data_IF_100878001462
#
_entry.id   IF_100878001462
#
_cell.length_a   1.000
_cell.length_b   1.000
_cell.length_c   1.000
_cell.angle_alpha   90.00
_cell.angle_beta   90.00
_cell.angle_gamma   90.00
#
_symmetry.space_group_name_H-M   'P 1'
#
loop_
_entity.id
_entity.type
_entity.pdbx_description
1 polymer ?
#
# COMPACT_ATOMS: atom_id res chain seq x y z
N UNK A 1 -7.67 7.67 7.73
CA UNK A 1 -6.35 8.62 8.55
C UNK A 1 -6.91 9.13 9.58
N UNK A 2 -7.93 9.74 9.79
CA UNK A 2 -8.09 10.90 10.80
C UNK A 2 -8.19 10.05 12.29
N UNK A 3 -8.32 9.44 12.39
CA UNK A 3 -8.44 8.31 13.16
C UNK A 3 -6.80 7.75 14.32
N UNK A 4 -5.62 8.14 13.09
CA UNK A 4 -4.22 8.00 13.76
C UNK A 4 -4.04 9.79 14.72
N UNK A 5 -4.68 11.00 14.14
CA UNK A 5 -4.05 12.05 14.94
C UNK A 5 -5.55 12.37 15.98
N UNK A 6 -6.69 11.59 16.33
CA UNK A 6 -7.18 12.06 17.68
C UNK A 6 -6.37 11.73 18.47
N UNK A 7 -6.63 12.52 19.40
CA UNK A 7 -5.88 12.52 20.92
C UNK A 7 -5.25 11.26 21.62
N UNK A 8 -6.47 10.23 21.34
CA UNK A 8 -5.81 9.18 21.98
C UNK A 8 -4.80 8.47 21.23
N UNK A 9 -5.13 8.85 20.09
CA UNK A 9 -4.21 7.99 18.83
C UNK A 9 -4.43 6.54 18.41
N UNK A 10 -6.00 6.11 18.67
CA UNK A 10 -6.94 5.03 18.74
C UNK A 10 -6.36 4.29 17.31
N UNK A 11 -6.17 5.15 16.02
CA UNK A 11 -6.34 4.58 15.08
C UNK A 11 -4.83 3.48 15.01
N UNK A 12 -3.78 4.94 15.23
CA UNK A 12 -2.02 4.24 15.31
C UNK A 12 -1.87 2.33 15.84
N UNK A 13 -2.83 2.33 17.24
CA UNK A 13 -2.78 0.96 18.15
C UNK A 13 -3.22 0.53 17.88
N UNK A 14 -4.26 0.39 16.83
CA UNK A 14 -5.06 -0.18 16.12
C UNK A 14 -4.47 -1.06 14.76
N UNK A 15 -3.98 -0.19 14.11
CA UNK A 15 -2.88 -0.25 13.10
C UNK A 15 -1.47 -1.05 13.46
N UNK A 16 -1.00 -1.22 14.63
CA UNK A 16 0.50 -1.68 15.07
C UNK A 16 -0.09 -2.84 15.64
N UNK A 17 -1.16 -2.89 16.54
CA UNK A 17 -1.95 -4.84 16.65
C UNK A 17 -1.90 -5.23 15.45
N UNK A 18 -3.19 -4.77 14.35
CA UNK A 18 -3.00 -5.48 13.09
C UNK A 18 -1.67 -5.92 12.08
N UNK A 19 -0.86 -4.83 11.84
CA UNK A 19 0.71 -5.36 11.78
C UNK A 19 1.24 -6.39 12.49
N UNK A 20 0.87 -6.41 13.84
CA UNK A 20 1.40 -8.01 14.49
C UNK A 20 0.93 -8.78 14.40
N UNK A 21 -0.32 -8.91 13.95
CA UNK A 21 -1.09 -9.75 14.00
C UNK A 21 -1.01 -10.57 12.37
N UNK A 22 -0.99 -9.63 11.51
CA UNK A 22 0.14 -9.77 9.99
C UNK A 22 1.35 -10.74 9.73
N UNK A 23 2.42 -10.15 10.50
CA UNK A 23 3.67 -10.38 10.85
C UNK A 23 3.85 -11.84 11.44
N UNK A 24 2.41 -12.22 12.70
CA UNK A 24 2.83 -13.25 12.95
C UNK A 24 2.76 -14.13 12.29
N UNK A 25 1.59 -14.10 11.24
CA UNK A 25 1.24 -15.11 10.30
C UNK A 25 2.18 -15.34 9.27
N UNK A 26 2.54 -14.38 8.99
CA UNK A 26 4.23 -14.46 7.70
C UNK A 26 5.36 -15.15 8.51
N UNK A 27 5.56 -14.82 9.87
CA UNK A 27 6.76 -15.39 9.92
C UNK A 27 6.78 -15.03 11.94
N UNK A 28 6.04 -16.48 12.47
CA UNK A 28 6.00 -16.07 13.65
C UNK A 28 7.37 -16.31 14.53
N UNK A 29 8.61 -17.13 14.07
CA UNK A 29 9.87 -16.72 14.08
C UNK A 29 10.02 -15.84 15.13
N UNK A 30 10.26 -14.79 13.82
CA UNK A 30 10.42 -13.41 13.32
C UNK A 30 9.85 -12.80 14.65
N UNK A 31 8.42 -12.66 14.62
CA UNK A 31 7.24 -11.79 15.45
C UNK A 31 8.01 -12.48 17.30
N UNK A 32 8.09 -13.60 17.53
CA UNK A 32 8.57 -14.02 18.65
C UNK A 32 9.66 -13.70 19.14
N UNK A 33 10.91 -13.37 18.60
CA UNK A 33 11.86 -12.64 18.18
C UNK A 33 12.16 -11.45 18.94
N UNK A 34 11.05 -10.55 17.82
CA UNK A 34 10.29 -9.29 18.40
C UNK A 34 9.76 -9.29 19.34
N UNK A 35 9.03 -9.70 20.06
CA UNK A 35 8.41 -10.03 21.56
C UNK A 35 9.60 -10.10 22.33
N UNK A 36 10.87 -11.12 22.36
CA UNK A 36 11.73 -11.16 23.01
C UNK A 36 12.90 -10.22 23.39
N UNK A 37 12.88 -9.01 22.31
CA UNK A 37 13.30 -7.52 22.42
C UNK A 37 13.01 -6.22 22.64
N UNK A 38 11.67 -6.72 23.16
CA UNK A 38 10.56 -5.67 24.36
C UNK A 38 10.40 -4.78 22.89
N UNK A 39 9.86 -5.49 21.75
CA UNK A 39 10.10 -4.74 20.62
C UNK A 39 8.69 -5.55 19.54
N UNK A 40 7.17 -6.14 20.39
CA UNK A 40 6.50 -6.82 20.15
C UNK A 40 5.82 -5.72 19.73
N UNK A 41 5.37 -4.55 20.11
CA UNK A 41 4.11 -3.50 19.96
C UNK A 41 5.01 -2.95 18.57
N UNK A 42 6.21 -3.20 17.71
CA UNK A 42 6.57 -2.38 16.45
C UNK A 42 6.52 -1.23 16.72
N UNK A 43 6.94 -0.13 17.45
CA UNK A 43 6.87 1.36 17.94
C UNK A 43 7.96 1.67 17.01
N UNK A 44 8.76 1.15 16.06
CA UNK A 44 9.65 1.42 15.59
C UNK A 44 9.08 1.41 13.68
N UNK A 45 7.92 1.07 13.85
CA UNK A 45 7.19 0.92 12.27
C UNK A 45 6.53 1.96 12.78
N UNK A 46 6.16 2.49 13.79
CA UNK A 46 5.27 4.37 14.08
C UNK A 46 5.10 5.47 13.08
N UNK A 47 6.61 5.61 13.00
CA UNK A 47 7.19 6.48 11.93
C UNK A 47 5.76 6.32 10.54
N UNK A 48 6.60 5.21 9.62
CA UNK A 48 5.68 4.39 8.84
C UNK A 48 4.02 4.90 8.78
N UNK A 49 3.25 4.54 9.52
CA UNK A 49 1.95 4.66 9.53
C UNK A 49 1.58 5.79 9.70
N UNK A 50 2.09 6.74 10.62
CA UNK A 50 1.29 8.40 11.01
C UNK A 50 1.82 8.61 10.17
N UNK A 51 2.73 8.90 9.12
CA UNK A 51 3.40 9.81 7.84
C UNK A 51 3.18 8.81 6.30
N UNK A 52 2.77 8.17 6.76
CA UNK A 52 2.76 7.05 5.30
C UNK A 52 3.48 6.64 4.27
N UNK A 53 4.97 6.83 4.66
CA UNK A 53 6.04 6.34 4.44
C UNK A 53 6.62 7.26 4.28
N UNK A 54 5.93 8.60 3.94
CA UNK A 54 7.14 9.82 3.89
C UNK A 54 8.03 10.32 3.89
N UNK A 55 8.63 9.99 5.23
CA UNK A 55 10.29 10.13 5.14
C UNK A 55 11.04 8.63 5.33
N UNK A 56 10.59 7.52 3.99
CA UNK A 56 11.56 6.40 3.90
C UNK A 56 11.88 6.91 2.60
N UNK A 57 11.10 7.31 1.46
CA UNK A 57 11.15 7.57 0.14
C UNK A 57 11.55 8.53 -0.47
N UNK A 58 12.15 8.61 -1.75
CA UNK A 58 12.25 9.85 -2.60
C UNK A 58 11.08 10.93 -2.99
N UNK A 59 11.09 12.11 -3.26
CA UNK A 59 9.79 12.46 -3.39
C UNK A 59 9.38 12.22 -5.14
N UNK A 60 9.76 11.57 -5.81
CA UNK A 60 9.04 10.83 -6.72
C UNK A 60 8.83 9.37 -6.63
N UNK A 61 9.11 8.67 -5.65
CA UNK A 61 8.87 7.78 -5.24
C UNK A 61 7.58 7.36 -4.15
N UNK A 62 7.81 8.23 -3.41
CA UNK A 62 6.64 8.42 -2.56
C UNK A 62 5.44 8.91 -3.42
N UNK A 63 5.43 9.45 -4.35
CA UNK A 63 4.13 10.12 -5.48
C UNK A 63 3.47 8.82 -5.80
N UNK A 64 4.52 7.92 -6.54
CA UNK A 64 4.83 6.67 -6.84
C UNK A 64 3.46 5.50 -5.98
N UNK A 65 4.36 5.10 -4.52
CA UNK A 65 3.41 4.77 -3.38
C UNK A 65 2.28 5.24 -3.23
N UNK A 66 2.40 6.19 -3.60
CA UNK A 66 0.41 7.12 -2.51
C UNK A 66 -0.33 6.90 -3.89
N UNK A 67 0.41 6.84 -5.11
CA UNK A 67 -0.70 6.89 -6.34
C UNK A 67 -1.50 5.51 -6.08
N UNK A 68 -0.26 3.87 -6.02
CA UNK A 68 -0.64 2.88 -5.91
C UNK A 68 -1.66 2.71 -4.68
N UNK A 69 -1.43 3.12 -3.50
CA UNK A 69 -2.29 3.36 -1.96
C UNK A 69 -3.19 3.72 -2.10
N UNK A 70 -3.27 4.76 -3.22
CA UNK A 70 -4.85 5.18 -3.07
C UNK A 70 -5.61 4.97 -3.89
N UNK A 71 -5.16 3.36 -4.91
CA UNK A 71 -6.06 3.01 -5.83
C UNK A 71 -7.36 2.06 -4.31
N UNK A 72 -7.03 1.85 -3.61
CA UNK A 72 -7.33 0.41 -2.59
C UNK A 72 -7.34 -0.52 -2.93
N UNK A 73 -6.52 -0.69 -4.14
CA UNK A 73 -6.16 -2.62 -4.52
C UNK A 73 -4.87 -2.89 -3.47
N UNK A 74 -4.46 -4.39 -3.69
CA UNK A 74 -5.68 -5.36 -4.02
C UNK A 74 -6.34 -5.72 -2.95
N UNK A 75 -5.91 -4.99 -2.00
CA UNK A 75 -7.10 -4.96 -0.43
C UNK A 75 -7.03 -3.97 0.35
N UNK A 76 -8.14 -3.92 1.56
CA UNK A 76 -7.77 -3.31 1.89
C UNK A 76 -6.72 -3.15 3.45
N UNK A 77 -6.15 -1.80 3.91
CA UNK A 77 -5.42 -1.90 4.27
C UNK A 77 -3.48 -2.17 3.44
N UNK A 78 -3.39 -2.41 2.54
CA UNK A 78 -2.28 -2.41 1.77
C UNK A 78 -0.93 -2.07 2.78
N UNK A 79 -1.25 -0.62 2.98
CA UNK A 79 0.36 -0.01 4.06
C UNK A 79 0.25 -1.12 5.15
N UNK A 80 -0.46 -2.13 5.37
CA UNK A 80 -0.16 -2.62 6.12
C UNK A 80 1.03 -3.96 5.79
N UNK A 81 0.96 -4.52 4.64
CA UNK A 81 1.50 -5.62 3.92
C UNK A 81 2.84 -4.99 3.17
N UNK A 82 2.48 -3.57 2.88
CA UNK A 82 4.29 -2.70 2.45
C UNK A 82 5.06 -3.07 3.72
N UNK A 83 4.35 -2.52 5.36
CA UNK A 83 5.38 -2.56 6.45
C UNK A 83 5.93 -4.13 6.39
N UNK A 84 5.25 -5.40 6.41
CA UNK A 84 5.42 -6.87 6.37
C UNK A 84 6.35 -6.58 5.07
N UNK A 85 6.18 -6.62 3.76
CA UNK A 85 7.39 -6.38 2.68
C UNK A 85 8.82 -5.90 3.17
N UNK A 86 8.96 -4.37 3.73
CA UNK A 86 10.29 -4.10 4.31
C UNK A 86 10.25 -4.89 5.67
N UNK A 87 10.00 -5.30 6.27
CA UNK A 87 10.47 -6.17 7.48
C UNK A 87 10.62 -7.37 7.01
N UNK A 88 9.97 -7.98 6.11
CA UNK A 88 10.33 -9.76 5.69
C UNK A 88 12.23 -9.68 4.91
N UNK A 89 12.02 -8.69 4.24
CA UNK A 89 13.53 -8.16 3.80
C UNK A 89 14.60 -7.82 4.29
N UNK A 90 14.49 -7.32 5.57
CA UNK A 90 15.38 -6.89 6.85
C UNK A 90 15.26 -7.95 8.14
N UNK A 91 14.66 -9.00 7.80
CA UNK A 91 14.39 -10.03 9.00
C UNK A 91 16.05 -10.34 9.31
N UNK A 92 16.42 -10.95 7.97
CA UNK A 92 17.81 -11.72 8.49
C UNK A 92 18.76 -10.72 9.19
N UNK A 93 19.11 -9.57 8.47
CA UNK A 93 19.95 -8.70 9.44
C UNK A 93 19.63 -8.47 10.60
N UNK A 94 18.67 -8.37 11.00
CA UNK A 94 18.14 -8.11 12.37
C UNK A 94 18.63 -9.39 13.06
N UNK A 95 17.86 -10.64 12.96
CA UNK A 95 17.76 -11.94 13.22
C UNK A 95 19.61 -12.20 13.67
N UNK A 96 20.23 -12.33 12.51
CA UNK A 96 21.72 -12.80 12.79
C UNK A 96 22.55 -11.47 13.46
N UNK A 97 22.36 -10.46 13.47
CA UNK A 97 23.04 -9.49 14.44
C UNK A 97 22.39 -9.52 15.78
N UNK A 98 21.34 -10.48 16.34
CA UNK A 98 21.06 -10.14 17.20
C UNK A 98 20.47 -8.50 17.46
N UNK A 99 19.51 -7.96 16.52
CA UNK A 99 19.53 -6.72 17.27
C UNK A 99 18.09 -6.63 18.47
N UNK A 100 18.91 -5.61 19.44
CA UNK A 100 17.88 -5.36 20.43
C UNK A 100 16.61 -4.13 20.09
N UNK A 101 15.74 -3.29 21.15
CA UNK A 101 14.97 -2.64 20.44
C UNK A 101 15.68 -1.39 19.44
N UNK A 102 17.07 -1.00 20.68
CA UNK A 102 17.64 0.29 20.04
C UNK A 102 18.35 0.57 18.56
N UNK A 103 18.65 -1.06 18.58
CA UNK A 103 19.74 -1.46 17.43
C UNK A 103 18.70 -1.53 16.17
N UNK A 104 17.38 -2.51 16.25
CA UNK A 104 16.18 -2.36 15.45
C UNK A 104 15.51 -0.95 14.81
N UNK A 105 15.54 -0.27 15.86
CA UNK A 105 14.75 1.21 15.77
C UNK A 105 15.76 2.02 14.76
N UNK A 106 17.16 2.27 15.20
CA UNK A 106 18.63 2.53 14.51
C UNK A 106 18.23 1.97 12.96
N UNK A 107 18.39 0.82 12.95
CA UNK A 107 18.44 0.00 11.39
C UNK A 107 17.89 0.13 10.37
N UNK A 108 16.26 0.48 11.25
CA UNK A 108 14.80 0.75 10.32
C UNK A 108 15.02 2.12 10.17
N UNK A 109 15.92 3.05 10.84
CA UNK A 109 15.73 4.50 10.83
C UNK A 109 16.68 5.08 9.50
N UNK A 110 17.51 3.93 9.69
CA UNK A 110 19.21 4.04 8.41
C UNK A 110 18.20 3.28 7.14
N UNK A 111 17.40 2.76 6.87
CA UNK A 111 16.96 2.26 5.46
C UNK A 111 16.00 3.47 4.92
N UNK A 112 15.79 4.76 5.57
CA UNK A 112 15.28 6.24 4.58
C UNK A 112 16.27 6.57 3.48
N UNK A 113 15.64 6.74 2.43
CA UNK A 113 16.12 6.60 1.35
C UNK A 113 17.41 5.33 0.50
N UNK A 114 16.93 4.57 1.27
CA UNK A 114 17.62 3.28 0.46
C UNK A 114 16.32 2.07 0.06
N UNK A 115 15.15 2.36 0.09
CA UNK A 115 14.01 1.28 -0.25
C UNK A 115 13.48 1.07 -1.60
N UNK A 116 13.82 0.44 -2.30
CA UNK A 116 13.31 0.58 -4.03
C UNK A 116 12.00 0.36 -3.81
N UNK A 117 11.01 1.43 -4.75
CA UNK A 117 9.14 1.15 -4.30
C UNK A 117 9.06 0.44 -5.33
N UNK A 118 9.27 -0.10 -6.10
CA UNK A 118 8.96 -1.01 -7.24
C UNK A 118 9.01 -2.49 -6.77
N UNK A 119 9.89 -2.68 -6.00
CA UNK A 119 10.33 -4.23 -5.21
C UNK A 119 9.44 -4.18 -3.86
N UNK A 120 9.06 -3.27 -2.82
CA UNK A 120 8.76 -3.49 -2.05
C UNK A 120 6.83 -3.62 -2.55
N UNK A 121 6.67 -2.74 -3.43
CA UNK A 121 5.37 -2.83 -3.95
C UNK A 121 5.01 -4.49 -4.72
N UNK A 122 6.19 -4.97 -5.41
CA UNK A 122 5.48 -6.19 -5.82
C UNK A 122 5.69 -7.31 -4.87
N UNK A 123 6.75 -7.36 -3.50
CA UNK A 123 6.48 -7.49 -2.42
C UNK A 123 5.36 -7.91 -1.51
N UNK A 124 4.86 -6.59 -1.30
CA UNK A 124 3.52 -6.33 -0.95
C UNK A 124 1.83 -7.08 -1.51
N UNK A 125 1.73 -6.87 -3.02
CA UNK A 125 0.96 -7.47 -3.95
C UNK A 125 1.41 -8.96 -3.58
N UNK A 126 2.57 -9.79 -3.57
CA UNK A 126 2.79 -11.21 -3.58
C UNK A 126 2.46 -11.89 -2.04
N UNK A 127 2.55 -11.01 -1.25
CA UNK A 127 1.86 -11.42 0.46
C UNK A 127 0.03 -11.66 0.36
N UNK A 128 -0.19 -10.14 -0.25
CA UNK A 128 -1.68 -10.48 -0.46
C UNK A 128 -2.04 -11.77 -1.38
N UNK A 129 -2.07 -11.47 -2.53
CA UNK A 129 -1.77 -12.77 -3.37
C UNK A 129 -1.87 -14.31 -2.66
N UNK A 130 -0.69 -14.76 -2.24
CA UNK A 130 -0.55 -15.30 -1.18
C UNK A 130 -1.44 -16.04 0.32
N UNK A 131 -2.24 -14.67 0.22
CA UNK A 131 -2.44 -14.55 1.47
C UNK A 131 -4.41 -14.96 0.99
N UNK A 132 -4.63 -14.71 -0.36
CA UNK A 132 -6.22 -14.53 -1.15
C UNK A 132 -5.90 -16.28 -1.17
N UNK A 133 -4.90 -16.44 -1.66
CA UNK A 133 -5.16 -17.94 -2.12
C UNK A 133 -4.96 -19.46 -0.80
N UNK A 134 -4.72 -18.45 0.05
CA UNK A 134 -4.70 -19.62 1.55
C UNK A 134 -6.07 -19.86 1.72
N UNK A 135 -6.20 -21.43 2.20
CA UNK A 135 -7.62 -21.77 2.04
C UNK A 135 -8.10 -21.95 3.46
N UNK A 136 -7.12 -21.35 4.31
CA UNK A 136 -7.59 -21.37 5.89
C UNK A 136 -7.08 -20.33 6.50
N UNK A 137 -7.46 -18.79 5.95
CA UNK A 137 -6.82 -17.28 6.45
C UNK A 137 -7.64 -17.51 7.95
N UNK A 138 -6.51 -17.23 8.73
CA UNK A 138 -7.73 -16.76 10.10
C UNK A 138 -8.68 -15.77 10.07
N UNK A 139 -9.72 -15.58 10.75
CA UNK A 139 -10.52 -14.57 10.50
C UNK A 139 -10.54 -13.21 10.69
N UNK A 140 -9.71 -12.82 11.54
CA UNK A 140 -9.01 -11.99 12.06
C UNK A 140 -8.41 -11.20 10.34
N UNK A 141 -7.41 -11.87 10.04
CA UNK A 141 -6.68 -11.44 8.94
C UNK A 141 -7.64 -11.11 7.90
N UNK A 142 -8.07 -12.29 7.46
CA UNK A 142 -9.31 -11.81 6.20
C UNK A 142 -10.12 -10.30 6.81
N UNK A 143 -10.54 -10.15 7.87
CA UNK A 143 -10.72 -8.64 8.46
C UNK A 143 -9.86 -7.31 8.17
N UNK A 144 -8.50 -7.60 8.44
CA UNK A 144 -7.90 -6.68 8.47
C UNK A 144 -7.80 -6.46 7.02
N UNK A 145 -7.63 -7.47 5.93
CA UNK A 145 -7.19 -7.33 4.34
C UNK A 145 -8.74 -6.77 3.72
N UNK A 146 -10.15 -7.06 4.39
CA UNK A 146 -11.50 -7.16 3.62
C UNK A 146 -11.47 -8.28 2.69
N UNK A 147 -11.01 -9.64 2.89
CA UNK A 147 -11.06 -10.80 2.08
C UNK A 147 -12.05 -11.41 2.71
N UNK A 148 -13.27 -11.22 2.34
CA UNK A 148 -14.58 -11.82 2.64
C UNK A 148 -15.27 -12.12 1.84
N UNK A 149 -15.24 -13.49 1.35
CA UNK A 149 -16.19 -14.02 0.35
C UNK A 149 -17.69 -14.11 0.46
N UNK A 150 -18.31 -13.14 -0.53
CA UNK A 150 -19.95 -12.96 -0.06
C UNK A 150 -20.65 -14.43 -0.68
N UNK A 151 -20.78 -15.18 0.80
CA UNK A 151 -21.43 -16.32 0.66
C UNK A 151 -22.31 -16.12 1.57
N UNK A 152 -23.02 -15.19 1.17
CA UNK A 152 -24.50 -15.34 2.67
C UNK A 152 -25.11 -16.71 1.90
N UNK A 153 -25.12 -17.78 2.39
CA UNK A 153 -25.48 -18.85 2.68
C UNK A 153 -26.56 -19.12 4.27
N UNK A 154 -27.70 -18.28 4.14
CA UNK A 154 -28.71 -18.49 5.03
C UNK A 154 -29.00 -19.88 4.83
N UNK A 155 -29.24 -21.06 6.08
CA UNK A 155 -30.05 -22.06 5.96
C UNK A 155 -31.23 -21.41 6.38
N UNK A 156 -32.64 -21.53 6.02
CA UNK A 156 -33.91 -22.29 6.68
C UNK A 156 -34.88 -21.29 5.54
N UNK A 157 -35.49 -22.25 4.83
CA UNK A 157 -36.92 -22.40 5.15
C UNK A 157 -37.59 -22.84 3.93
N UNK A 158 -37.85 -24.40 3.59
CA UNK A 158 -39.23 -24.78 2.69
C UNK A 158 -40.54 -24.24 2.45
N UNK A 159 -40.80 -23.24 1.52
CA UNK A 159 -42.29 -23.12 1.51
C UNK A 159 -42.76 -22.98 -0.17
N UNK A 160 -42.83 -23.57 -1.27
CA UNK A 160 -43.65 -23.14 -1.95
C UNK A 160 -44.52 -22.35 -2.31
N UNK A 161 -44.20 -21.29 -3.08
CA UNK A 161 -45.29 -21.47 -4.35
C UNK A 161 -45.17 -20.02 -5.42
N UNK A 162 -45.01 -20.66 -6.84
CA UNK A 162 -45.10 -19.79 -7.77
C UNK A 162 -45.51 -18.94 -8.23
N UNK A 163 -44.91 -17.77 -9.22
CA UNK A 163 -45.51 -16.97 -10.15
C UNK A 163 -44.26 -15.96 -10.46
N UNK A 164 -44.38 -15.90 -11.98
CA UNK A 164 -44.24 -14.86 -12.89
C UNK A 164 -42.56 -13.80 -12.95
N UNK A 165 -41.76 -14.36 -13.84
CA UNK A 165 -40.79 -13.44 -14.48
C UNK A 165 -41.31 -12.31 -15.09
N UNK A 166 -40.87 -10.93 -15.79
CA UNK A 166 -39.67 -11.54 -15.71
C UNK A 166 -38.47 -9.82 -15.39
N UNK A 167 -36.81 -9.93 -15.37
CA UNK A 167 -36.40 -9.07 -15.12
C UNK A 167 -36.27 -7.86 -15.58
N UNK A 168 -35.47 -6.96 -14.95
CA UNK A 168 -34.74 -5.57 -15.61
C UNK A 168 -33.45 -6.07 -15.56
N UNK A 169 -32.56 -5.77 -16.72
CA UNK A 169 -31.08 -5.67 -17.39
C UNK A 169 -30.90 -4.48 -16.80
N UNK A 170 -30.18 -4.34 -15.68
CA UNK A 170 -29.27 -3.15 -15.46
C UNK A 170 -28.29 -2.56 -16.50
N UNK A 171 -28.63 -1.73 -17.61
CA UNK A 171 -27.76 -1.53 -18.73
C UNK A 171 -26.46 -0.54 -17.88
N UNK A 172 -25.48 -1.10 -18.68
CA UNK A 172 -24.25 0.23 -18.05
C UNK A 172 -24.22 1.31 -19.07
N UNK A 173 -24.73 2.72 -18.87
CA UNK A 173 -24.73 3.86 -19.55
C UNK A 173 -22.95 3.77 -20.48
N UNK A 174 -23.20 3.42 -21.68
CA UNK A 174 -21.85 4.06 -22.35
C UNK A 174 -22.11 5.55 -22.61
N UNK A 175 -21.31 6.38 -21.77
CA UNK A 175 -20.75 7.78 -22.12
C UNK A 175 -20.51 7.88 -23.92
N UNK A 176 -21.63 8.42 -25.08
CA UNK A 176 -21.48 8.40 -25.70
C UNK A 176 -20.71 9.87 -26.15
N UNK A 177 -19.13 10.24 -26.08
CA UNK A 177 -19.11 11.81 -26.34
C UNK A 177 -19.92 12.56 -27.79
N UNK A 178 -20.04 13.71 -27.19
CA UNK A 178 -20.73 14.14 -28.61
C UNK A 178 -19.67 14.83 -29.36
N UNK A 179 -19.56 14.52 -30.93
CA UNK A 179 -18.59 14.81 -31.96
C UNK A 179 -19.22 16.16 -32.32
N UNK A 180 -18.22 17.34 -32.10
CA UNK A 180 -18.31 18.27 -32.87
C UNK A 180 -17.47 19.03 -34.41
N UNK A 181 -17.71 18.48 -35.37
CA UNK A 181 -16.73 18.32 -36.53
C UNK A 181 -16.64 20.23 -37.03
N UNK A 182 -15.26 20.19 -37.03
CA UNK A 182 -14.79 20.94 -38.79
C UNK A 182 -15.34 22.49 -38.53
N UNK A 183 -14.04 23.14 -38.36
CA UNK A 183 -13.56 24.15 -39.64
C UNK A 183 -12.11 24.62 -39.44
N UNK A 184 -11.62 23.91 -41.07
CA UNK A 184 -10.29 23.84 -40.89
C UNK A 184 -9.84 25.71 -41.06
N UNK A 185 -8.26 26.17 -40.71
CA UNK A 185 -7.89 27.17 -41.89
C UNK A 185 -6.44 26.83 -41.52
N UNK A 186 -5.75 27.56 -42.74
CA UNK A 186 -4.63 26.86 -43.26
C UNK A 186 -3.34 27.89 -43.37
N UNK A 187 -1.65 27.07 -43.18
CA UNK A 187 -1.03 27.72 -43.62
C UNK A 187 -0.52 28.72 -42.73
N UNK A 188 0.83 28.78 -42.05
CA UNK A 188 2.18 29.27 -43.23
C UNK A 188 3.19 28.87 -42.27
N UNK A 189 4.38 28.14 -42.60
CA UNK A 189 5.90 28.14 -42.12
C UNK A 189 6.86 29.32 -42.54
N UNK A 190 7.57 30.00 -42.48
CA UNK A 190 8.98 30.25 -42.76
C UNK A 190 10.21 30.29 -41.63
N UNK A 191 11.29 29.67 -42.29
CA UNK A 191 12.85 30.39 -41.83
C UNK A 191 13.34 29.81 -40.49
N UNK A 192 14.13 29.12 -40.62
CA UNK A 192 15.34 29.18 -40.54
C UNK A 192 16.59 30.28 -39.94
N UNK A 193 16.74 30.38 -38.76
CA UNK A 193 18.37 30.87 -38.94
C UNK A 193 19.41 30.67 -37.57
N UNK A 194 20.50 30.74 -37.88
CA UNK A 194 21.52 30.23 -36.79
C UNK A 194 22.12 31.20 -35.58
N UNK A 195 22.87 30.63 -34.61
CA UNK A 195 24.05 30.72 -33.56
C UNK A 195 24.05 30.64 -32.64
N UNK A 196 24.91 30.13 -31.90
CA UNK A 196 25.71 29.75 -30.95
C UNK A 196 26.76 30.64 -31.19
N UNK A 197 27.53 31.36 -29.73
CA UNK A 197 28.13 30.62 -28.78
C UNK A 197 27.84 31.36 -27.49
N UNK A 198 28.34 30.53 -26.54
CA UNK A 198 29.73 30.71 -25.40
C UNK A 198 29.96 31.95 -25.02
N UNK A 199 29.53 31.80 -23.40
CA UNK A 199 30.75 32.67 -22.16
C UNK A 199 30.33 31.91 -20.87
N UNK A 200 30.99 31.35 -20.22
CA UNK A 200 31.53 31.34 -19.57
C UNK A 200 31.61 32.74 -18.86
N UNK A 201 31.06 32.63 -17.07
CA UNK A 201 31.62 33.61 -16.21
C UNK A 201 31.09 33.38 -15.14
N UNK A 202 32.17 32.80 -13.83
CA UNK A 202 32.43 32.69 -12.70
C UNK A 202 32.39 34.43 -12.46
N UNK A 203 32.25 34.71 -11.06
CA UNK A 203 33.45 35.73 -10.41
C UNK A 203 33.06 35.47 -8.66
N UNK A 204 33.57 36.04 -7.65
CA UNK A 204 33.10 35.84 -6.41
C UNK A 204 33.02 37.41 -5.96
N UNK A 205 32.76 37.42 -4.68
CA UNK A 205 33.05 38.25 -3.82
C UNK A 205 32.21 38.23 -2.31
#
# INVERSE_FOLDING_TARGET
MHQNFEEQMQGMKTQLIQLSTLLRLLDSGFCSYLESQDSGYLYFCFRWLLIRFKREFSFLDILRLWEVMWTELPCKNFHLLLCCAILESEKQQIMEKHYGFNEILKHINELSMKIDVEDILCKAEAISLQMAQCKELPQAVCEILGLQDSEVTTPDSDTDENVGTPCPVSAFPSSTLPVVAASEAKEDSPAQTLASPNACRLTPA
#
